data_IF_219476428677
#
_entry.id   IF_219476428677
#
_cell.length_a   1.000
_cell.length_b   1.000
_cell.length_c   1.000
_cell.angle_alpha   90.00
_cell.angle_beta   90.00
_cell.angle_gamma   90.00
#
_symmetry.space_group_name_H-M   'P 1'
#
loop_
_entity.id
_entity.type
_entity.pdbx_description
1 polymer ?
#
# COMPACT_ATOMS: atom_id res chain seq x y z
N UNK A 1 -17.16 1.16 7.72
CA UNK A 1 -18.46 -0.27 7.01
C UNK A 1 -18.14 -1.27 7.69
N UNK A 2 -18.21 -1.08 8.73
CA UNK A 2 -17.76 -2.54 9.86
C UNK A 2 -18.97 -4.00 9.07
N UNK A 3 -20.10 -3.20 9.08
CA UNK A 3 -20.60 -4.86 8.33
C UNK A 3 -20.17 -5.62 7.40
N UNK A 4 -19.42 -4.83 6.86
CA UNK A 4 -18.94 -5.34 5.32
C UNK A 4 -17.67 -6.22 5.70
N UNK A 5 -16.90 -5.68 6.92
CA UNK A 5 -16.06 -6.00 7.91
C UNK A 5 -16.43 -7.69 8.14
N UNK A 6 -17.56 -7.74 9.32
CA UNK A 6 -17.98 -9.27 9.56
C UNK A 6 -18.73 -9.46 8.41
N UNK A 7 -19.55 -9.56 8.01
CA UNK A 7 -19.17 -10.28 6.15
C UNK A 7 -18.09 -10.76 5.86
N UNK A 8 -17.15 -10.29 5.51
CA UNK A 8 -15.87 -10.94 5.12
C UNK A 8 -15.26 -11.72 6.39
N UNK A 9 -15.32 -11.71 7.56
CA UNK A 9 -15.05 -11.99 8.59
C UNK A 9 -15.30 -13.66 8.89
N UNK A 10 -16.74 -13.57 8.64
CA UNK A 10 -17.89 -14.81 8.94
C UNK A 10 -18.24 -15.38 7.57
N UNK A 11 -17.50 -14.71 6.34
CA UNK A 11 -17.59 -15.08 4.96
C UNK A 11 -18.83 -14.96 4.13
N UNK A 12 -19.92 -15.10 4.98
CA UNK A 12 -21.16 -14.48 4.04
C UNK A 12 -22.12 -13.71 4.70
N UNK A 13 -22.93 -13.37 4.16
CA UNK A 13 -24.32 -12.32 4.88
C UNK A 13 -25.22 -13.77 5.43
N UNK A 14 -25.19 -14.82 5.30
CA UNK A 14 -26.44 -15.48 5.79
C UNK A 14 -25.78 -16.15 7.02
N UNK A 15 -24.65 -16.54 6.87
CA UNK A 15 -23.78 -17.01 7.75
C UNK A 15 -23.62 -15.71 9.29
N UNK A 16 -23.17 -14.58 8.93
CA UNK A 16 -23.27 -13.54 9.76
C UNK A 16 -24.76 -13.49 10.45
N UNK A 17 -25.84 -13.35 9.79
CA UNK A 17 -27.18 -13.43 10.32
C UNK A 17 -27.27 -14.71 11.11
N UNK A 18 -26.80 -15.60 11.03
CA UNK A 18 -27.02 -17.25 11.76
C UNK A 18 -26.20 -16.73 12.94
N UNK A 19 -25.05 -16.56 13.12
CA UNK A 19 -24.49 -16.98 14.19
C UNK A 19 -25.06 -15.27 15.24
N UNK A 20 -25.38 -14.27 14.30
CA UNK A 20 -25.57 -12.77 15.30
C UNK A 20 -27.58 -13.14 15.35
N UNK A 21 -27.63 -14.06 15.44
CA UNK A 21 -29.29 -14.40 15.58
C UNK A 21 -30.41 -13.00 15.14
N UNK A 22 -29.51 -12.00 14.45
CA UNK A 22 -30.20 -10.81 14.00
C UNK A 22 -30.03 -10.60 12.24
N UNK A 23 -31.49 -10.22 11.80
CA UNK A 23 -30.68 -9.65 10.29
C UNK A 23 -30.13 -8.90 10.08
N UNK A 24 -29.82 -8.47 9.05
CA UNK A 24 -28.37 -7.35 8.34
C UNK A 24 -29.05 -5.95 8.47
N UNK A 25 -30.40 -5.85 8.75
CA UNK A 25 -31.05 -4.48 8.87
C UNK A 25 -31.01 -4.30 10.50
N UNK A 26 -31.46 -5.24 11.22
CA UNK A 26 -31.22 -5.01 12.50
C UNK A 26 -30.33 -4.53 13.07
N UNK A 27 -28.66 -5.61 12.68
CA UNK A 27 -27.45 -5.08 12.73
C UNK A 27 -27.31 -3.74 12.30
N UNK A 28 -28.07 -3.02 10.98
CA UNK A 28 -27.38 -1.61 10.42
C UNK A 28 -27.80 -0.70 11.45
N UNK A 29 -29.13 -1.24 12.01
CA UNK A 29 -30.08 0.20 13.31
C UNK A 29 -29.12 -0.12 14.39
N UNK A 30 -28.62 -1.10 15.32
CA UNK A 30 -28.17 -1.29 16.43
C UNK A 30 -26.63 -0.56 16.31
N UNK A 31 -26.01 -0.47 15.39
CA UNK A 31 -24.43 0.01 15.60
C UNK A 31 -24.51 1.91 15.18
N UNK A 32 -25.89 1.92 14.49
CA UNK A 32 -26.23 3.26 14.25
C UNK A 32 -25.85 4.70 14.94
N UNK A 33 -26.49 4.16 16.36
CA UNK A 33 -26.28 5.18 17.35
C UNK A 33 -25.13 5.43 17.94
N UNK A 34 -24.46 3.96 17.85
CA UNK A 34 -23.22 4.32 18.45
C UNK A 34 -21.74 4.73 17.67
N UNK A 35 -22.12 4.29 16.34
CA UNK A 35 -21.53 5.21 15.11
C UNK A 35 -21.44 6.48 15.28
N UNK A 36 -22.89 6.50 14.91
CA UNK A 36 -23.23 8.42 15.07
C UNK A 36 -22.59 9.29 15.96
N UNK A 37 -22.48 8.53 17.61
CA UNK A 37 -22.09 8.39 18.80
C UNK A 37 -20.54 9.22 18.37
N UNK A 38 -20.03 7.90 18.66
CA UNK A 38 -18.51 8.19 17.90
C UNK A 38 -17.75 9.13 17.13
N UNK A 39 -18.89 9.47 15.95
CA UNK A 39 -18.54 10.18 14.55
C UNK A 39 -18.26 11.75 15.50
N UNK A 40 -19.69 12.14 16.14
CA UNK A 40 -19.77 13.22 16.77
C UNK A 40 -18.81 13.26 17.93
N UNK A 41 -18.45 12.46 18.76
CA UNK A 41 -17.46 13.05 19.84
C UNK A 41 -15.85 13.39 19.09
N UNK A 42 -15.66 12.13 17.63
CA UNK A 42 -14.61 12.68 16.98
C UNK A 42 -14.29 13.87 16.10
N UNK A 43 -15.72 14.25 15.78
CA UNK A 43 -15.88 15.73 15.28
C UNK A 43 -15.67 16.88 16.25
N UNK A 44 -16.02 16.23 17.74
CA UNK A 44 -15.47 17.56 18.60
C UNK A 44 -14.51 17.23 19.12
N UNK A 45 -13.98 16.31 19.11
CA UNK A 45 -12.41 16.08 19.42
C UNK A 45 -11.39 17.23 18.47
N UNK A 46 -11.70 16.96 17.52
CA UNK A 46 -10.90 17.68 15.83
C UNK A 46 -11.00 19.38 15.82
N UNK A 47 -12.11 18.93 16.18
CA UNK A 47 -12.38 21.17 16.40
C UNK A 47 -11.55 21.59 17.31
N UNK A 48 -11.44 20.89 18.61
CA UNK A 48 -11.04 21.41 19.48
C UNK A 48 -9.51 22.23 19.23
N UNK A 49 -8.73 20.42 18.32
CA UNK A 49 -7.38 20.62 18.44
C UNK A 49 -7.16 20.95 16.92
N UNK A 50 -7.85 21.01 16.28
CA UNK A 50 -7.26 21.59 14.88
C UNK A 50 -6.52 22.75 13.87
N UNK A 51 -7.21 24.09 15.34
CA UNK A 51 -5.85 25.11 14.96
C UNK A 51 -4.90 25.28 15.93
N UNK A 52 -4.47 23.97 16.87
CA UNK A 52 -3.27 23.70 17.50
C UNK A 52 -1.89 23.71 16.22
N UNK A 53 -0.95 24.45 16.34
CA UNK A 53 -0.09 24.30 15.92
C UNK A 53 1.06 24.31 16.34
N UNK A 54 2.19 23.44 16.57
CA UNK A 54 3.53 23.54 17.64
C UNK A 54 4.96 24.60 16.85
N UNK A 55 5.58 25.51 17.43
CA UNK A 55 6.92 26.72 16.94
C UNK A 55 7.92 25.62 17.08
N UNK A 56 9.13 25.87 16.87
CA UNK A 56 10.40 25.19 16.75
C UNK A 56 10.92 25.62 18.24
N UNK A 57 10.21 26.92 19.05
CA UNK A 57 11.15 26.56 20.49
C UNK A 57 10.48 25.56 21.68
N UNK A 58 8.82 25.43 21.09
CA UNK A 58 8.18 24.66 22.22
C UNK A 58 8.40 23.08 21.81
N UNK A 59 8.69 22.53 20.53
CA UNK A 59 9.40 21.86 20.34
C UNK A 59 11.06 21.48 20.95
N UNK A 60 12.10 21.99 21.09
CA UNK A 60 12.79 21.96 21.95
C UNK A 60 12.81 22.00 23.10
N UNK A 61 11.72 22.97 23.97
CA UNK A 61 11.48 22.92 25.53
C UNK A 61 10.75 21.50 25.48
N UNK A 62 10.03 21.12 24.37
CA UNK A 62 9.26 19.53 24.99
C UNK A 62 10.72 18.83 25.06
N UNK A 63 11.31 18.68 23.65
CA UNK A 63 12.33 17.63 24.27
C UNK A 63 13.58 17.76 25.05
N UNK A 64 13.96 18.85 25.27
CA UNK A 64 14.83 19.32 26.64
C UNK A 64 13.94 18.61 28.26
N UNK A 65 12.82 18.49 28.14
CA UNK A 65 12.75 18.11 29.19
C UNK A 65 12.34 16.18 29.22
N UNK A 66 12.51 15.79 28.50
CA UNK A 66 13.13 14.09 28.29
C UNK A 66 14.14 14.18 29.20
N UNK A 67 14.23 12.59 29.51
CA UNK A 67 15.13 12.01 30.29
C UNK A 67 15.87 11.51 28.86
N UNK A 68 17.46 11.94 29.08
CA UNK A 68 17.90 11.72 27.92
C UNK A 68 18.53 9.68 27.98
N UNK A 69 18.30 9.40 28.98
CA UNK A 69 18.10 7.59 29.23
C UNK A 69 16.84 7.12 28.57
N UNK A 70 15.97 7.90 28.13
CA UNK A 70 14.81 7.47 28.05
C UNK A 70 14.58 7.84 26.54
N UNK A 71 15.82 8.32 26.26
CA UNK A 71 15.12 8.62 24.76
C UNK A 71 15.61 7.51 23.75
N UNK A 72 15.17 7.43 22.57
CA UNK A 72 14.59 5.93 22.00
C UNK A 72 16.02 6.50 20.95
N UNK A 73 16.33 4.73 20.72
CA UNK A 73 18.21 4.78 19.57
C UNK A 73 17.26 4.24 18.44
N UNK A 74 18.02 4.88 17.98
CA UNK A 74 17.38 4.65 16.30
C UNK A 74 18.40 3.70 15.26
N UNK A 75 18.15 3.39 14.35
CA UNK A 75 19.39 2.56 13.57
C UNK A 75 19.47 3.66 12.80
N UNK A 76 20.13 2.89 11.62
CA UNK A 76 20.77 3.91 10.78
C UNK A 76 19.82 3.77 9.59
N UNK A 77 18.87 5.15 9.52
CA UNK A 77 17.93 5.81 8.46
C UNK A 77 18.70 6.24 7.22
N UNK A 78 17.96 5.49 5.40
CA UNK A 78 18.76 5.82 4.26
C UNK A 78 16.85 6.59 3.77
N UNK A 79 17.79 7.66 3.01
CA UNK A 79 16.54 8.02 1.89
C UNK A 79 17.48 7.49 0.69
N UNK A 80 16.45 6.99 -0.61
CA UNK A 80 17.22 6.43 -1.44
C UNK A 80 16.01 6.95 -2.44
N UNK A 81 16.73 7.23 -3.94
CA UNK A 81 15.97 7.21 -4.75
C UNK A 81 16.26 6.29 -5.64
N UNK A 82 15.41 6.05 -6.63
CA UNK A 82 15.58 4.76 -7.76
C UNK A 82 15.13 5.13 -8.86
N UNK A 83 15.30 4.82 -10.11
CA UNK A 83 15.26 5.06 -11.70
C UNK A 83 14.88 3.35 -11.67
N UNK A 84 13.55 2.73 -12.57
CA UNK A 84 13.55 1.92 -12.80
C UNK A 84 13.21 1.64 -14.53
N UNK A 85 13.59 0.66 -15.14
CA UNK A 85 13.66 0.38 -16.43
C UNK A 85 12.48 -0.74 -16.52
N UNK A 86 11.40 -1.01 -17.01
CA UNK A 86 11.07 -2.44 -16.87
C UNK A 86 11.24 -2.61 -18.94
N UNK A 87 12.29 -3.35 -19.12
CA UNK A 87 12.54 -3.20 -21.24
C UNK A 87 11.51 -4.62 -21.26
N UNK A 88 10.86 -4.03 -22.88
CA UNK A 88 9.87 -4.50 -23.32
C UNK A 88 10.16 -5.52 -24.14
N UNK A 89 9.35 -6.90 -24.07
CA UNK A 89 10.11 -7.84 -24.50
C UNK A 89 10.07 -7.45 -26.72
N UNK A 90 10.86 -8.14 -27.27
CA UNK A 90 10.51 -8.04 -28.70
C UNK A 90 9.57 -8.04 -28.94
N UNK A 91 9.20 -7.46 -30.54
CA UNK A 91 7.94 -7.40 -31.18
C UNK A 91 7.87 -9.30 -31.53
N UNK A 92 8.92 -9.86 -32.48
CA UNK A 92 8.65 -11.18 -32.20
C UNK A 92 8.54 -12.24 -31.23
N UNK A 93 9.00 -11.42 -29.89
CA UNK A 93 8.38 -12.74 -28.82
C UNK A 93 6.79 -12.31 -28.27
N UNK A 94 6.36 -11.53 -28.85
CA UNK A 94 4.89 -10.62 -28.60
C UNK A 94 4.13 -11.48 -29.38
N UNK A 95 4.68 -11.56 -30.76
CA UNK A 95 3.88 -12.62 -32.16
C UNK A 95 3.99 -13.74 -31.54
N UNK A 96 5.23 -14.39 -31.26
CA UNK A 96 5.25 -15.72 -31.02
C UNK A 96 4.38 -16.28 -29.97
N UNK A 97 3.51 -15.20 -28.67
CA UNK A 97 3.13 -15.44 -27.66
C UNK A 97 1.84 -15.82 -28.35
N UNK A 98 0.83 -14.75 -29.40
CA UNK A 98 -0.11 -14.51 -29.91
C UNK A 98 -0.40 -15.87 -30.92
N UNK A 99 0.75 -16.37 -31.78
CA UNK A 99 0.79 -17.58 -32.25
C UNK A 99 0.35 -18.67 -31.47
N UNK A 100 1.39 -18.79 -30.43
CA UNK A 100 0.87 -19.54 -29.14
C UNK A 100 -0.73 -19.92 -29.06
N UNK A 101 -1.18 -18.61 -28.63
CA UNK A 101 -2.26 -18.68 -27.87
C UNK A 101 -3.42 -18.89 -29.30
N UNK A 102 -3.64 -18.54 -30.12
CA UNK A 102 -4.47 -18.76 -31.28
C UNK A 102 -4.43 -20.47 -31.72
N UNK A 103 -2.73 -20.85 -31.94
CA UNK A 103 -3.09 -22.27 -32.02
C UNK A 103 -3.62 -23.27 -30.72
N UNK A 104 -3.82 -22.61 -29.65
CA UNK A 104 -4.05 -23.07 -28.81
C UNK A 104 -5.99 -23.19 -28.63
N UNK A 105 -6.44 -21.78 -29.09
CA UNK A 105 -7.63 -21.23 -29.25
C UNK A 105 -8.34 -22.82 -30.16
N UNK A 106 -7.62 -22.77 -31.98
CA UNK A 106 -7.68 -23.39 -32.22
C UNK A 106 -7.82 -24.83 -32.03
N UNK A 107 -7.11 -25.75 -31.28
CA UNK A 107 -7.20 -26.64 -30.56
C UNK A 107 -8.41 -27.17 -29.94
N UNK A 108 -8.64 -26.26 -29.33
CA UNK A 108 -10.06 -26.07 -28.33
C UNK A 108 -11.31 -25.90 -29.09
N UNK A 109 -11.57 -24.93 -30.12
CA UNK A 109 -12.51 -25.13 -30.58
C UNK A 109 -12.79 -26.11 -31.74
N UNK A 110 -11.43 -26.82 -32.58
CA UNK A 110 -11.53 -28.09 -32.68
C UNK A 110 -12.26 -28.97 -31.83
N UNK A 111 -11.90 -29.18 -30.85
CA UNK A 111 -12.45 -30.42 -30.15
C UNK A 111 -10.90 -31.02 -29.91
N UNK A 112 -9.93 -30.91 -30.15
CA UNK A 112 -8.75 -32.08 -30.02
C UNK A 112 -7.89 -31.65 -28.58
N UNK A 113 -8.42 -30.57 -27.76
CA UNK A 113 -8.07 -30.59 -26.33
C UNK A 113 -8.74 -29.79 -25.90
N UNK A 114 -8.94 -30.24 -24.53
CA UNK A 114 -9.75 -29.47 -23.18
C UNK A 114 -8.76 -27.98 -23.17
N UNK A 115 -9.66 -26.97 -22.63
CA UNK A 115 -8.97 -25.63 -22.35
C UNK A 115 -8.51 -25.76 -20.89
N UNK A 116 -8.85 -26.30 -20.18
CA UNK A 116 -8.26 -27.31 -18.89
C UNK A 116 -7.19 -27.51 -18.67
N UNK A 117 -6.98 -28.18 -19.88
CA UNK A 117 -5.23 -29.23 -19.72
C UNK A 117 -4.31 -27.99 -20.60
N UNK A 118 -4.73 -27.04 -21.52
CA UNK A 118 -3.71 -26.05 -21.60
C UNK A 118 -3.28 -24.97 -20.86
N UNK A 119 -4.38 -24.58 -20.27
CA UNK A 119 -4.14 -23.78 -19.07
C UNK A 119 -3.40 -24.63 -17.77
N UNK A 120 -3.00 -25.97 -17.67
CA UNK A 120 -2.27 -26.32 -16.86
C UNK A 120 -1.02 -26.07 -16.93
N UNK A 121 -1.42 -26.94 -18.27
CA UNK A 121 0.51 -27.51 -18.78
C UNK A 121 1.11 -25.91 -19.45
N UNK A 122 0.52 -25.30 -20.24
CA UNK A 122 1.27 -23.53 -20.87
C UNK A 122 0.81 -22.39 -20.24
N UNK A 123 0.07 -22.43 -19.46
CA UNK A 123 -0.10 -21.04 -19.11
C UNK A 123 0.83 -20.32 -18.49
N UNK A 124 1.29 -19.47 -17.96
CA UNK A 124 2.85 -18.62 -17.34
C UNK A 124 2.19 -17.60 -15.94
N UNK A 125 0.67 -18.05 -15.68
CA UNK A 125 0.19 -17.45 -14.66
C UNK A 125 0.23 -18.89 -13.51
N UNK A 126 0.95 -18.91 -12.82
CA UNK A 126 1.43 -19.78 -11.47
C UNK A 126 0.57 -19.69 -10.72
N UNK A 127 -0.52 -18.74 -9.97
CA UNK A 127 -1.39 -18.71 -9.46
C UNK A 127 -2.74 -19.55 -9.57
N UNK A 128 -3.19 -18.96 -11.05
CA UNK A 128 -4.79 -19.86 -11.28
C UNK A 128 -3.88 -21.42 -11.82
N UNK A 129 -3.08 -21.10 -12.53
CA UNK A 129 -2.12 -22.86 -13.23
C UNK A 129 -2.52 -23.54 -12.35
N UNK A 130 -2.08 -23.60 -11.11
CA UNK A 130 -1.96 -24.79 -10.12
C UNK A 130 -2.88 -24.88 -9.16
N UNK A 131 -3.85 -23.98 -9.02
CA UNK A 131 -5.14 -24.14 -7.71
C UNK A 131 -6.39 -24.32 -8.20
N UNK A 132 -7.15 -23.97 -9.77
CA UNK A 132 -7.86 -23.57 -9.89
C UNK A 132 -8.26 -24.30 -11.36
N UNK A 133 -6.95 -24.79 -11.87
CA UNK A 133 -7.21 -25.01 -13.59
C UNK A 133 -7.14 -23.95 -14.95
N UNK A 134 -6.55 -22.89 -13.83
CA UNK A 134 -6.60 -21.85 -15.06
C UNK A 134 -8.16 -20.95 -14.61
N UNK A 135 -9.47 -21.33 -13.71
CA UNK A 135 -10.12 -20.81 -13.44
C UNK A 135 -10.60 -20.27 -12.43
N UNK A 136 -11.03 -18.79 -12.63
CA UNK A 136 -11.65 -17.76 -11.82
C UNK A 136 -12.93 -17.26 -12.00
N UNK A 137 -13.55 -17.20 -10.76
CA UNK A 137 -14.46 -15.92 -10.57
C UNK A 137 -14.77 -15.08 -9.85
N UNK A 138 -15.20 -14.73 -11.56
CA UNK A 138 -15.50 -12.52 -11.37
C UNK A 138 -16.48 -12.54 -11.43
N UNK A 139 -16.58 -10.96 -10.31
CA UNK A 139 -17.83 -10.34 -10.59
C UNK A 139 -17.73 -8.63 -11.14
N UNK A 140 -18.29 -8.35 -12.06
CA UNK A 140 -18.41 -7.11 -12.51
C UNK A 140 -17.82 -5.49 -11.70
N UNK A 141 -18.38 -6.03 -10.36
CA UNK A 141 -17.92 -4.84 -9.76
C UNK A 141 -16.38 -5.06 -8.74
N UNK A 142 -15.64 -6.57 -9.12
CA UNK A 142 -14.82 -6.31 -8.19
C UNK A 142 -13.60 -5.41 -8.50
N UNK A 143 -12.78 -5.28 -7.55
CA UNK A 143 -11.62 -3.83 -7.84
C UNK A 143 -10.02 -5.21 -7.62
N UNK A 144 -9.52 -5.07 -8.38
CA UNK A 144 -8.45 -5.44 -8.30
C UNK A 144 -7.72 -6.04 -9.64
N UNK A 145 -8.57 -6.60 -10.56
CA UNK A 145 -8.51 -6.90 -11.65
C UNK A 145 -8.10 -5.91 -12.79
N UNK A 146 -7.01 -6.24 -14.04
CA UNK A 146 -6.74 -5.79 -14.86
C UNK A 146 -8.81 -5.02 -15.70
N UNK A 147 -8.79 -4.20 -16.26
CA UNK A 147 -9.89 -3.19 -16.76
C UNK A 147 -10.17 -4.46 -18.23
N UNK A 148 -9.00 -4.69 -18.92
CA UNK A 148 -9.09 -4.78 -20.14
C UNK A 148 -9.13 -5.88 -20.51
N UNK A 149 -8.89 -7.04 -19.70
CA UNK A 149 -9.37 -8.78 -18.96
C UNK A 149 -10.75 -8.64 -18.84
N UNK A 150 -11.11 -7.63 -17.65
CA UNK A 150 -12.65 -7.72 -17.18
C UNK A 150 -13.46 -7.43 -18.30
N UNK A 151 -13.39 -6.25 -19.55
CA UNK A 151 -14.21 -5.79 -20.97
C UNK A 151 -13.95 -7.56 -21.53
N UNK A 152 -12.92 -7.49 -21.67
CA UNK A 152 -13.03 -9.23 -22.38
C UNK A 152 -13.61 -10.35 -21.97
N UNK A 153 -13.67 -10.47 -20.82
CA UNK A 153 -13.97 -11.72 -19.81
C UNK A 153 -15.45 -11.57 -20.11
N UNK A 154 -16.09 -10.41 -20.01
CA UNK A 154 -17.83 -10.10 -19.96
C UNK A 154 -18.05 -9.69 -21.25
N UNK A 155 -17.54 -9.94 -21.90
CA UNK A 155 -17.72 -9.34 -23.35
C UNK A 155 -18.44 -11.20 -24.21
N UNK A 156 -17.77 -12.10 -23.61
CA UNK A 156 -17.92 -13.56 -24.05
C UNK A 156 -19.18 -13.80 -23.77
N UNK A 157 -19.74 -14.64 -24.44
CA UNK A 157 -21.08 -15.85 -24.42
C UNK A 157 -20.27 -16.89 -23.52
N UNK A 158 -21.52 -17.94 -23.19
CA UNK A 158 -20.84 -19.02 -22.57
C UNK A 158 -20.67 -20.27 -23.39
N UNK A 159 -19.13 -20.72 -22.89
CA UNK A 159 -18.76 -21.37 -23.88
C UNK A 159 -17.49 -20.65 -25.03
N UNK A 160 -18.03 -19.42 -25.11
CA UNK A 160 -17.16 -18.96 -26.31
C UNK A 160 -15.57 -18.51 -25.56
N UNK A 161 -14.91 -18.33 -26.75
CA UNK A 161 -13.39 -18.24 -26.74
C UNK A 161 -13.14 -16.63 -26.90
N UNK A 162 -12.09 -15.98 -26.38
CA UNK A 162 -11.51 -14.57 -26.74
C UNK A 162 -10.52 -15.02 -28.05
N UNK A 163 -10.58 -14.16 -29.27
CA UNK A 163 -9.05 -13.56 -29.91
C UNK A 163 -7.96 -13.53 -28.47
N UNK A 164 -6.83 -13.67 -28.53
CA UNK A 164 -5.40 -13.25 -27.62
C UNK A 164 -5.59 -11.50 -27.57
N UNK A 165 -5.29 -11.44 -26.43
CA UNK A 165 -5.48 -9.57 -26.08
C UNK A 165 -4.34 -9.59 -24.94
N UNK A 166 -3.63 -8.17 -25.15
CA UNK A 166 -2.56 -8.22 -24.39
C UNK A 166 -3.51 -6.64 -23.19
N UNK A 167 -3.08 -7.16 -21.75
CA UNK A 167 -3.14 -6.92 -20.34
C UNK A 167 -1.69 -6.26 -19.98
N UNK A 168 -1.53 -5.98 -18.93
CA UNK A 168 -0.36 -5.95 -18.19
C UNK A 168 0.14 -6.48 -17.43
N UNK A 169 -0.02 -7.91 -18.09
CA UNK A 169 0.56 -9.08 -17.45
C UNK A 169 1.40 -9.60 -18.44
N UNK A 170 0.51 -9.74 -19.75
CA UNK A 170 1.11 -10.57 -20.65
C UNK A 170 0.25 -10.49 -22.15
N UNK A 171 -0.21 -11.84 -22.93
CA UNK A 171 -1.20 -12.37 -23.69
C UNK A 171 -2.18 -12.96 -23.15
N UNK A 172 -3.49 -12.94 -23.38
CA UNK A 172 -4.39 -13.77 -22.35
C UNK A 172 -5.61 -14.53 -23.69
N UNK A 173 -6.09 -15.27 -23.43
CA UNK A 173 -7.14 -15.57 -24.18
C UNK A 173 -7.76 -16.00 -22.99
N UNK A 174 -9.03 -15.95 -23.21
CA UNK A 174 -10.26 -16.22 -21.94
C UNK A 174 -11.35 -17.31 -22.60
N UNK A 175 -11.86 -18.48 -22.17
CA UNK A 175 -12.99 -19.15 -22.41
C UNK A 175 -14.10 -18.81 -21.15
N UNK A 176 -15.10 -18.48 -21.45
CA UNK A 176 -16.44 -18.41 -20.71
C UNK A 176 -16.91 -19.62 -20.33
N UNK A 177 -16.83 -20.39 -18.86
CA UNK A 177 -17.28 -21.47 -18.44
C UNK A 177 -18.66 -21.71 -17.98
N UNK A 178 -19.75 -19.95 -17.10
CA UNK A 178 -20.31 -19.76 -17.26
C UNK A 178 -20.94 -18.25 -16.69
N UNK A 179 -21.70 -17.84 -16.53
CA UNK A 179 -22.35 -16.57 -16.46
C UNK A 179 -24.18 -16.41 -15.61
N UNK A 180 -24.02 -15.95 -14.76
CA UNK A 180 -24.75 -15.39 -13.86
C UNK A 180 -25.44 -13.93 -13.57
N UNK A 181 -25.69 -13.22 -14.43
CA UNK A 181 -25.94 -11.23 -14.37
C UNK A 181 -24.62 -10.90 -14.50
N UNK A 182 -23.96 -10.52 -13.15
CA UNK A 182 -22.61 -10.03 -12.58
C UNK A 182 -21.83 -10.52 -12.43
N UNK A 183 -21.83 -12.35 -12.28
CA UNK A 183 -20.92 -12.89 -11.86
C UNK A 183 -20.64 -13.98 -12.64
N UNK A 184 -19.31 -14.21 -12.89
CA UNK A 184 -18.62 -14.89 -14.10
C UNK A 184 -17.74 -15.88 -13.85
N UNK A 185 -17.77 -17.17 -14.11
CA UNK A 185 -16.83 -17.79 -14.27
C UNK A 185 -16.06 -18.15 -15.19
N UNK A 186 -14.51 -18.35 -15.57
CA UNK A 186 -14.04 -17.78 -16.55
C UNK A 186 -12.34 -18.83 -16.50
N UNK A 187 -12.47 -19.48 -17.30
CA UNK A 187 -11.03 -20.02 -17.62
C UNK A 187 -9.69 -19.04 -18.31
N UNK A 188 -8.74 -19.13 -17.95
CA UNK A 188 -7.95 -18.49 -18.70
C UNK A 188 -6.55 -18.74 -19.25
N UNK A 189 -5.88 -18.25 -20.33
CA UNK A 189 -4.24 -18.79 -20.47
C UNK A 189 -3.59 -17.52 -20.86
N UNK A 190 -2.37 -17.28 -20.02
CA UNK A 190 -1.60 -16.51 -19.57
C UNK A 190 -0.61 -16.65 -20.28
N UNK A 191 0.18 -15.96 -21.52
CA UNK A 191 1.40 -15.96 -21.93
C UNK A 191 2.63 -15.06 -21.54
N UNK A 192 3.23 -14.64 -21.28
CA UNK A 192 4.44 -13.47 -20.28
C UNK A 192 5.28 -13.65 -21.73
N UNK A 193 5.84 -12.56 -22.88
CA UNK A 193 6.78 -12.74 -23.90
C UNK A 193 7.93 -12.45 -23.18
N UNK A 194 9.00 -13.26 -23.45
CA UNK A 194 10.33 -13.40 -23.02
C UNK A 194 10.83 -12.03 -22.77
N UNK A 195 11.63 -11.43 -22.35
CA UNK A 195 12.46 -10.44 -22.48
C UNK A 195 13.99 -10.92 -22.39
N UNK A 196 14.44 -10.73 -23.80
CA UNK A 196 16.18 -11.26 -23.88
C UNK A 196 17.48 -10.41 -22.81
N UNK A 197 18.33 -11.20 -22.84
CA UNK A 197 19.73 -10.32 -22.23
C UNK A 197 20.28 -8.76 -23.64
N UNK A 198 19.16 -9.21 -24.75
CA UNK A 198 19.90 -8.37 -25.58
C UNK A 198 19.03 -6.65 -25.06
N UNK A 199 17.23 -6.91 -24.57
CA UNK A 199 16.37 -5.89 -24.49
C UNK A 199 17.37 -5.23 -22.99
N UNK A 200 17.51 -6.26 -22.31
CA UNK A 200 18.04 -6.11 -20.82
C UNK A 200 19.01 -4.67 -21.12
N UNK A 201 20.11 -5.29 -21.56
CA UNK A 201 21.28 -4.59 -22.11
C UNK A 201 20.84 -3.25 -22.61
N UNK A 202 19.87 -3.26 -24.15
CA UNK A 202 19.64 -1.94 -24.11
C UNK A 202 19.02 -1.37 -23.03
N UNK A 203 18.46 -1.53 -21.95
CA UNK A 203 17.87 -1.05 -21.00
C UNK A 203 18.83 -0.37 -20.12
N UNK A 204 19.82 -0.95 -20.06
CA UNK A 204 21.19 -0.81 -19.15
C UNK A 204 21.93 0.03 -20.03
N UNK A 205 22.17 0.30 -21.21
CA UNK A 205 22.36 1.40 -22.05
C UNK A 205 21.85 2.17 -22.02
N UNK A 206 20.70 2.45 -21.78
CA UNK A 206 19.74 3.97 -22.07
C UNK A 206 20.26 4.46 -20.15
N UNK A 207 19.55 3.26 -19.24
CA UNK A 207 20.03 3.98 -17.92
C UNK A 207 21.62 4.54 -17.35
N UNK A 208 22.56 4.04 -17.94
CA UNK A 208 24.14 4.39 -18.20
C UNK A 208 23.93 5.88 -18.86
N UNK A 209 23.77 6.08 -20.03
CA UNK A 209 23.32 7.27 -20.43
C UNK A 209 22.11 8.58 -19.45
N UNK A 210 21.36 8.16 -18.78
CA UNK A 210 21.16 9.03 -17.64
C UNK A 210 21.68 9.27 -16.50
N UNK A 211 22.35 8.08 -16.31
CA UNK A 211 23.36 8.12 -15.04
C UNK A 211 24.16 9.00 -15.62
N UNK A 212 24.89 9.29 -16.62
CA UNK A 212 26.28 9.90 -16.71
C UNK A 212 25.38 11.99 -16.73
N UNK A 213 23.93 11.74 -17.20
CA UNK A 213 23.34 13.20 -17.33
C UNK A 213 23.21 13.72 -15.58
N UNK A 214 22.94 12.41 -14.72
CA UNK A 214 22.53 12.87 -13.39
C UNK A 214 24.02 13.34 -12.99
N UNK A 215 25.02 12.73 -13.00
CA UNK A 215 26.11 12.80 -12.65
C UNK A 215 26.70 14.10 -13.17
N UNK A 216 26.53 14.91 -14.07
CA UNK A 216 27.32 15.57 -14.51
C UNK A 216 26.13 16.94 -14.43
N UNK A 217 25.04 16.89 -13.76
CA UNK A 217 24.25 18.04 -13.16
C UNK A 217 23.01 18.59 -14.62
N UNK A 218 23.58 17.50 -15.86
CA UNK A 218 22.90 18.09 -16.96
C UNK A 218 21.56 17.67 -16.75
N UNK A 219 20.79 17.61 -16.27
CA UNK A 219 19.30 16.62 -15.65
C UNK A 219 19.56 16.28 -14.22
N UNK A 220 18.17 16.80 -13.82
CA UNK A 220 17.96 16.88 -12.08
C UNK A 220 17.36 15.42 -11.94
N UNK A 221 17.33 14.83 -10.91
CA UNK A 221 16.96 13.54 -10.66
C UNK A 221 15.38 13.17 -10.48
N UNK A 222 13.99 14.34 -10.17
CA UNK A 222 13.03 14.46 -10.39
C UNK A 222 12.70 14.25 -12.25
N UNK A 223 13.70 14.75 -12.55
CA UNK A 223 13.03 14.79 -14.15
C UNK A 223 13.72 14.00 -14.63
N UNK A 224 14.18 13.07 -14.80
CA UNK A 224 14.98 11.51 -15.11
C UNK A 224 13.64 10.49 -14.44
N UNK A 225 13.41 10.41 -13.22
CA UNK A 225 12.37 9.96 -12.74
C UNK A 225 11.24 10.12 -13.30
N UNK A 226 10.81 11.20 -13.61
CA UNK A 226 9.84 11.50 -15.00
C UNK A 226 9.30 10.95 -16.26
N UNK A 227 10.57 11.32 -16.81
CA UNK A 227 10.76 10.64 -18.09
C UNK A 227 11.40 9.27 -18.39
N UNK A 228 11.95 8.81 -17.45
CA UNK A 228 12.69 7.21 -17.26
C UNK A 228 12.12 6.26 -16.79
N UNK A 229 11.15 6.73 -15.50
CA UNK A 229 10.92 5.81 -14.71
C UNK A 229 9.76 4.85 -15.16
N UNK A 230 9.73 3.67 -15.68
CA UNK A 230 8.77 2.63 -15.58
C UNK A 230 7.57 2.24 -14.40
N UNK A 231 8.62 2.62 -13.21
CA UNK A 231 7.46 2.37 -11.32
C UNK A 231 6.48 3.18 -11.72
N UNK A 232 5.48 2.75 -11.43
CA UNK A 232 3.54 3.44 -11.11
C UNK A 232 4.07 4.66 -9.86
N UNK A 233 4.84 3.79 -8.92
CA UNK A 233 4.67 4.80 -7.47
C UNK A 233 5.56 6.02 -8.02
N UNK A 234 6.76 5.51 -8.80
CA UNK A 234 7.83 6.52 -8.45
C UNK A 234 7.25 7.94 -9.22
N UNK A 235 6.09 8.71 -9.73
CA UNK A 235 5.47 9.83 -10.04
C UNK A 235 5.00 10.04 -8.83
N UNK A 236 4.31 9.82 -7.98
CA UNK A 236 4.09 10.25 -6.24
C UNK A 236 5.32 10.16 -5.51
N UNK A 237 6.30 9.90 -5.52
CA UNK A 237 7.31 9.92 -4.48
C UNK A 237 8.41 10.67 -5.09
N UNK A 238 8.09 10.77 -6.64
CA UNK A 238 9.39 11.51 -7.09
C UNK A 238 10.77 10.87 -7.21
N UNK A 239 10.19 9.44 -7.34
CA UNK A 239 11.53 8.42 -7.22
C UNK A 239 12.32 7.84 -5.70
N UNK A 240 11.63 8.27 -4.85
CA UNK A 240 11.61 8.09 -3.49
C UNK A 240 11.20 6.79 -2.92
N UNK A 241 12.06 5.91 -2.55
CA UNK A 241 11.69 4.62 -1.82
C UNK A 241 10.72 5.08 -0.22
N UNK A 242 9.46 4.17 -0.02
CA UNK A 242 8.68 4.53 1.04
C UNK A 242 8.84 3.46 1.45
N UNK A 243 8.43 3.03 2.88
CA UNK A 243 8.32 2.34 3.89
C UNK A 243 6.54 1.75 3.78
N UNK A 244 6.13 0.72 4.57
CA UNK A 244 4.76 0.29 4.96
C UNK A 244 3.80 1.22 5.01
N UNK A 245 4.61 1.99 5.98
CA UNK A 245 3.85 3.38 6.68
C UNK A 245 3.72 5.01 5.69
N UNK A 246 4.80 4.45 4.79
CA UNK A 246 4.62 6.06 3.23
C UNK A 246 5.75 6.96 4.02
N UNK A 247 6.47 6.65 4.99
CA UNK A 247 7.63 7.68 4.83
C UNK A 247 8.81 6.96 4.15
N UNK A 248 9.81 8.17 4.06
CA UNK A 248 10.99 7.91 2.91
C UNK A 248 12.34 7.55 3.41
N UNK A 249 12.15 7.68 5.21
CA UNK A 249 13.21 7.19 5.79
C UNK A 249 12.82 5.44 5.67
N UNK A 250 14.01 5.06 5.15
CA UNK A 250 13.94 3.79 5.42
C UNK A 250 15.29 2.75 6.28
N UNK A 251 15.29 1.76 7.00
CA UNK A 251 16.02 1.04 7.58
C UNK A 251 16.71 -0.30 6.29
N UNK A 252 17.57 -0.59 6.79
CA UNK A 252 18.61 -1.31 5.87
C UNK A 252 17.95 -2.39 5.63
N UNK A 253 17.62 -3.21 6.75
CA UNK A 253 16.74 -4.91 6.69
C UNK A 253 15.50 -4.28 6.05
N UNK A 254 14.78 -3.15 5.67
CA UNK A 254 13.54 -2.85 5.12
C UNK A 254 14.12 -3.18 3.01
N UNK A 255 15.00 -3.36 2.83
CA UNK A 255 15.80 -3.49 1.73
C UNK A 255 15.94 -4.35 0.84
N UNK A 256 15.63 -4.44 -0.35
CA UNK A 256 16.13 -5.90 -0.90
C UNK A 256 17.82 -6.25 -0.80
N UNK A 257 18.19 -7.14 -0.83
CA UNK A 257 19.52 -7.50 -0.77
C UNK A 257 20.09 -7.08 -1.70
N UNK A 258 19.95 -7.22 -2.82
CA UNK A 258 20.94 -6.42 -4.54
C UNK A 258 20.84 -5.30 -3.93
N UNK A 259 19.97 -4.25 -3.84
CA UNK A 259 20.03 -2.92 -3.46
C UNK A 259 21.14 -2.43 -2.26
N UNK A 260 20.69 -3.52 -1.06
CA UNK A 260 22.14 -3.28 0.49
C UNK A 260 23.57 -3.50 -0.15
N UNK A 261 23.65 -4.16 -0.97
CA UNK A 261 24.88 -4.82 -2.13
C UNK A 261 25.10 -3.00 -3.01
N UNK A 262 24.50 -2.55 -3.45
CA UNK A 262 24.82 -1.73 -4.28
C UNK A 262 24.81 -0.64 -3.11
N UNK A 263 24.74 -0.51 -2.32
CA UNK A 263 24.62 0.96 -1.35
C UNK A 263 25.66 1.12 -0.44
N UNK A 264 26.74 -0.58 -0.69
CA UNK A 264 27.31 -0.56 0.11
C UNK A 264 28.80 0.33 -0.15
N UNK A 265 28.79 0.73 -1.64
CA UNK A 265 30.08 1.44 -2.18
C UNK A 265 29.55 2.91 -2.40
N UNK A 266 28.59 3.17 -2.37
CA UNK A 266 27.58 4.59 -2.38
C UNK A 266 27.91 5.51 -1.15
N UNK A 267 28.80 6.83 -1.48
CA UNK A 267 29.10 8.00 -0.93
C UNK A 267 27.57 8.70 -1.09
N UNK A 268 26.54 9.41 -0.10
CA UNK A 268 26.00 10.45 -0.01
C UNK A 268 25.40 11.49 -0.95
N UNK A 269 24.87 11.47 -1.90
CA UNK A 269 24.62 12.43 -3.52
C UNK A 269 25.11 11.40 -4.50
N UNK A 270 25.30 10.38 -4.25
CA UNK A 270 25.65 9.54 -5.21
C UNK A 270 24.39 8.68 -6.37
N UNK A 271 24.98 7.65 -7.37
CA UNK A 271 24.40 7.16 -8.28
C UNK A 271 25.23 5.86 -8.16
N UNK A 272 24.36 4.54 -8.15
CA UNK A 272 24.58 3.54 -8.99
C UNK A 272 25.09 3.14 -10.37
N UNK A 273 25.61 2.28 -10.11
CA UNK A 273 25.54 1.65 -11.68
C UNK A 273 24.22 1.32 -11.78
N UNK A 274 23.49 1.27 -13.47
CA UNK A 274 22.58 0.21 -13.99
C UNK A 274 22.79 -1.15 -13.34
N UNK A 275 21.76 -1.73 -12.48
CA UNK A 275 22.07 -3.01 -12.17
C UNK A 275 20.24 -3.69 -12.53
N UNK A 276 20.60 -5.34 -12.99
CA UNK A 276 19.29 -5.61 -13.19
C UNK A 276 19.13 -6.21 -12.04
N UNK A 277 17.50 -6.53 -11.82
CA UNK A 277 17.24 -6.87 -10.71
C UNK A 277 15.49 -7.66 -10.91
N UNK A 278 15.17 -8.38 -10.31
CA UNK A 278 13.11 -9.02 -10.37
C UNK A 278 12.41 -8.33 -9.91
N UNK A 279 11.60 -7.55 -9.49
CA UNK A 279 10.57 -7.36 -9.00
C UNK A 279 10.18 -8.31 -8.36
N UNK A 280 8.80 -7.57 -7.10
CA UNK A 280 7.89 -8.55 -6.42
C UNK A 280 6.74 -9.55 -7.05
N UNK A 281 6.70 -9.21 -8.69
CA UNK A 281 6.48 -10.45 -9.36
C UNK A 281 7.47 -10.98 -10.46
N UNK A 282 8.38 -10.80 -9.86
CA UNK A 282 9.54 -11.76 -10.79
C UNK A 282 9.66 -11.04 -12.05
N UNK A 283 9.35 -9.91 -12.26
CA UNK A 283 9.14 -9.24 -13.62
C UNK A 283 10.64 -8.56 -13.45
N UNK A 284 11.51 -9.11 -14.86
CA UNK A 284 13.10 -8.19 -15.06
C UNK A 284 12.90 -7.03 -14.94
N UNK A 285 13.76 -6.73 -14.64
CA UNK A 285 13.91 -4.73 -14.65
C UNK A 285 14.88 -4.30 -14.43
N UNK A 286 15.64 -3.18 -14.73
CA UNK A 286 17.22 -2.82 -14.62
C UNK A 286 16.80 -1.19 -13.95
N UNK A 287 17.50 -0.92 -12.61
CA UNK A 287 17.50 0.45 -12.01
C UNK A 287 18.63 1.12 -11.72
N UNK A 288 18.76 2.17 -11.70
CA UNK A 288 20.11 2.92 -10.65
C UNK A 288 18.89 3.75 -9.08
N UNK A 289 19.86 3.30 -8.30
CA UNK A 289 19.95 3.65 -7.33
C UNK A 289 20.70 5.25 -6.77
N UNK A 290 20.12 5.98 -5.85
CA UNK A 290 20.44 7.13 -5.99
C UNK A 290 20.58 7.61 -4.03
N UNK A 291 21.41 7.52 -3.67
CA UNK A 291 21.77 7.62 -1.98
C UNK A 291 21.46 9.20 -1.86
N UNK A 292 20.24 9.96 -0.92
CA UNK A 292 20.12 11.06 -1.04
C UNK A 292 20.60 11.57 0.83
N UNK A 293 20.11 10.76 1.14
CA UNK A 293 20.97 10.61 2.98
C UNK A 293 20.90 9.29 3.54
N UNK A 294 21.97 9.69 4.36
CA UNK A 294 22.34 8.62 5.35
C UNK A 294 22.54 8.86 6.97
N UNK A 295 21.47 8.06 7.92
CA UNK A 295 22.43 8.70 9.21
C UNK A 295 22.95 7.46 9.62
N UNK A 296 23.78 8.24 11.06
CA UNK A 296 24.48 7.00 11.28
C UNK A 296 23.81 6.35 12.66
N UNK A 297 23.38 5.13 13.32
CA UNK A 297 23.26 5.01 14.55
C UNK A 297 23.46 6.05 15.69
N UNK A 298 22.23 6.52 16.39
CA UNK A 298 22.09 7.39 16.88
C UNK A 298 20.99 7.04 18.36
N UNK A 299 21.36 7.98 19.35
CA UNK A 299 20.05 8.50 20.17
C UNK A 299 19.06 9.30 19.98
N UNK A 300 17.66 9.70 19.72
CA UNK A 300 16.68 10.73 19.27
C UNK A 300 17.45 12.41 19.69
N UNK A 301 17.87 13.06 18.28
CA UNK A 301 18.38 14.25 18.96
C UNK A 301 17.03 15.15 17.96
N UNK A 302 17.59 16.20 18.32
CA UNK A 302 16.46 17.70 17.44
C UNK A 302 16.78 17.94 16.17
N UNK A 303 18.33 17.24 15.54
CA UNK A 303 18.98 17.74 14.28
C UNK A 303 18.67 16.94 13.54
N UNK A 304 18.79 15.58 13.39
CA UNK A 304 17.67 14.09 13.04
C UNK A 304 16.92 14.57 12.99
N UNK A 305 15.92 14.13 13.91
CA UNK A 305 14.61 13.94 14.43
C UNK A 305 13.47 14.80 14.76
N UNK A 306 13.70 15.82 14.04
CA UNK A 306 13.29 16.97 14.29
C UNK A 306 11.74 16.39 13.70
N UNK A 307 11.26 16.33 12.65
CA UNK A 307 9.46 15.90 12.54
C UNK A 307 8.91 14.67 13.58
N UNK A 308 9.50 13.83 13.39
CA UNK A 308 8.96 12.85 14.77
C UNK A 308 8.98 13.57 16.47
N UNK A 309 9.58 14.59 16.80
CA UNK A 309 9.98 14.77 17.67
C UNK A 309 8.83 16.27 17.75
N UNK A 310 8.85 16.34 16.80
CA UNK A 310 7.64 17.66 16.39
C UNK A 310 6.44 17.52 16.70
N UNK A 311 6.25 15.99 16.00
CA UNK A 311 4.64 15.61 15.49
C UNK A 311 4.34 14.62 17.29
N UNK A 312 5.37 14.41 17.85
CA UNK A 312 5.28 13.81 19.51
C UNK A 312 4.96 14.84 20.48
N UNK A 313 5.51 16.23 20.34
CA UNK A 313 4.98 17.35 20.61
C UNK A 313 3.65 17.77 20.57
N UNK A 314 3.58 18.05 19.40
CA UNK A 314 2.03 18.57 18.98
C UNK A 314 1.20 17.39 19.34
N UNK A 315 1.28 16.36 19.43
CA UNK A 315 0.40 15.77 19.78
C UNK A 315 0.26 15.70 21.62
N UNK A 316 1.30 15.66 22.03
CA UNK A 316 1.12 16.45 23.86
C UNK A 316 0.24 17.16 24.06
N UNK A 317 0.73 18.82 23.11
CA UNK A 317 -0.03 19.60 23.17
C UNK A 317 -1.78 20.12 22.86
N UNK A 318 -2.22 18.94 21.80
CA UNK A 318 -3.29 19.01 21.25
C UNK A 318 -4.40 18.05 22.60
N UNK A 319 -3.22 17.39 23.37
CA UNK A 319 -3.60 16.38 24.44
C UNK A 319 -4.08 17.08 25.77
N UNK A 320 -3.04 18.29 26.25
CA UNK A 320 -3.42 19.18 27.12
C UNK A 320 -4.25 19.93 26.96
N UNK A 321 -4.84 21.19 25.66
CA UNK A 321 -5.78 21.32 25.07
C UNK A 321 -6.93 20.81 25.03
N UNK A 322 -7.29 19.27 25.09
CA UNK A 322 -8.25 18.67 25.08
C UNK A 322 -8.78 18.48 26.12
N UNK A 323 -7.56 17.97 27.44
CA UNK A 323 -7.84 18.08 28.72
C UNK A 323 -8.50 19.16 29.49
N UNK A 324 -7.77 20.20 29.36
CA UNK A 324 -7.98 21.68 29.55
C UNK A 324 -9.97 22.12 29.12
N UNK A 325 -9.98 21.69 27.76
CA UNK A 325 -11.35 21.79 27.35
C UNK A 325 -12.39 21.03 27.83
N UNK A 326 -11.44 19.53 28.66
CA UNK A 326 -12.73 18.44 28.58
C UNK A 326 -13.02 18.98 30.70
N UNK A 327 -11.93 19.57 30.86
CA UNK A 327 -12.26 19.87 32.64
C UNK A 327 -12.82 21.30 32.59
N UNK A 328 -12.87 22.01 31.86
CA UNK A 328 -13.45 23.44 31.89
C UNK A 328 -14.93 23.01 31.50
N UNK A 329 -15.56 22.20 30.79
CA UNK A 329 -16.71 21.92 30.15
C UNK A 329 -17.12 20.65 31.22
N UNK A 330 -16.41 19.75 31.88
CA UNK A 330 -17.21 18.76 32.47
C UNK A 330 -17.83 19.47 33.89
N UNK A 331 -17.60 20.51 34.23
CA UNK A 331 -18.44 21.25 35.49
C UNK A 331 -19.60 22.08 35.01
N UNK A 332 -19.76 22.53 33.95
CA UNK A 332 -21.09 22.95 33.33
C UNK A 332 -21.73 21.66 32.60
N UNK A 333 -21.90 20.86 33.07
CA UNK A 333 -22.96 19.30 33.17
C UNK A 333 -23.25 18.70 34.27
N UNK A 334 -24.73 18.29 34.25
CA UNK A 334 -24.99 17.63 35.16
C UNK A 334 -24.29 16.10 35.48
N UNK A 335 -23.57 15.53 35.97
CA UNK A 335 -22.99 14.23 36.43
C UNK A 335 -23.72 13.92 37.65
N UNK A 336 -24.45 12.59 37.22
CA UNK A 336 -24.90 11.78 38.41
C UNK A 336 -24.08 10.96 38.68
N UNK A 337 -23.24 10.37 39.69
CA UNK A 337 -22.55 9.19 39.90
C UNK A 337 -23.71 8.58 41.04
N UNK A 338 -23.75 6.99 40.56
CA UNK A 338 -24.20 6.47 41.36
C UNK A 338 -24.19 6.32 43.00
N UNK A 339 -24.66 5.90 44.07
CA UNK A 339 -24.17 5.76 45.73
C UNK A 339 -22.71 4.89 45.92
N UNK A 340 -23.40 3.46 45.02
CA UNK A 340 -22.17 2.75 44.72
C UNK A 340 -20.62 3.16 44.58
N UNK A 341 -20.76 3.95 43.33
CA UNK A 341 -19.18 4.07 43.28
C UNK A 341 -18.58 5.23 43.70
N UNK A 342 -19.24 5.78 44.95
CA UNK A 342 -19.13 7.09 45.71
C UNK A 342 -17.65 6.58 46.02
N UNK A 343 -17.65 5.54 46.59
CA UNK A 343 -15.91 5.21 47.18
C UNK A 343 -14.61 4.84 46.09
N UNK A 344 -15.20 4.77 44.82
CA UNK A 344 -14.03 4.31 43.62
C UNK A 344 -13.09 5.75 43.48
N UNK A 345 -12.08 5.48 43.99
CA UNK A 345 -10.74 6.42 43.53
C UNK A 345 -11.23 7.10 42.49
N UNK A 346 -11.20 6.07 41.19
CA UNK A 346 -11.46 6.26 40.01
C UNK A 346 -12.47 7.43 39.64
N UNK A 347 -13.63 7.19 40.26
CA UNK A 347 -14.59 7.98 40.04
C UNK A 347 -14.69 9.78 40.62
N UNK A 348 -13.47 9.83 41.80
CA UNK A 348 -13.64 10.92 42.50
C UNK A 348 -13.31 12.23 41.74
N UNK A 349 -13.11 12.65 40.18
CA UNK A 349 -13.12 13.47 39.50
C UNK A 349 -14.05 13.65 38.55
N UNK A 350 -15.05 13.00 38.98
CA UNK A 350 -16.48 13.01 38.41
C UNK A 350 -17.59 13.28 39.51
N UNK A 351 -17.45 13.25 41.07
CA UNK A 351 -18.24 13.62 41.54
C UNK A 351 -18.08 15.13 42.50
N UNK A 352 -16.61 15.95 42.49
CA UNK A 352 -16.61 17.09 42.65
C UNK A 352 -15.77 17.44 41.39
N UNK A 353 -16.35 18.13 39.83
CA UNK A 353 -15.28 18.46 38.84
C UNK A 353 -14.37 19.97 39.12
N UNK A 354 -15.10 20.71 40.06
CA UNK A 354 -14.54 22.02 40.26
C UNK A 354 -13.37 21.96 41.31
N UNK A 355 -12.63 20.86 41.39
CA UNK A 355 -10.97 21.18 42.44
C UNK A 355 -9.89 20.93 41.84
N UNK A 356 -10.01 20.11 40.20
CA UNK A 356 -9.10 19.78 39.61
C UNK A 356 -8.20 20.83 38.92
N UNK A 357 -8.78 22.14 38.95
CA UNK A 357 -8.36 23.49 38.40
C UNK A 357 -6.81 23.67 39.00
N UNK A 358 -6.90 23.04 40.30
CA UNK A 358 -5.07 23.48 40.99
C UNK A 358 -4.55 22.36 41.93
N UNK A 359 -3.61 22.13 40.65
CA UNK A 359 -2.82 20.65 41.27
C UNK A 359 -1.84 20.14 40.10
N UNK A 360 -1.16 21.21 39.68
CA UNK A 360 0.33 20.82 38.79
C UNK A 360 1.08 21.83 38.27
N UNK A 361 2.03 22.31 39.62
CA UNK A 361 2.91 22.73 39.47
C UNK A 361 4.07 21.60 39.20
#
# INVERSE_FOLDING_TARGET
NQIRYFIGAYGSKEKLEEISGKSLYQLKEDFKDGFKERKLAGDMRKKIVDGIHITPNEVKAYFDKLPKDSLPFYESELEIGQIVQYPKASREADEYCIEQLNGFKLQVESGKKDFKKLADIYSDDAATQKQNDGQLDLNRSQKGFDATFMGKAFALKEGQISSPFKSAFGYHIIQMVSRAGDDASVRHILKIPQVTQTEISKAVEKLDSVRTKLMSGTMQFGEAVSKYSDDPNSKFTGGRNTNSEGSTYITIDQLDKDMVLMLKDLKVGQFSRPKEFDDERKKKGVRIVYLISKTEPHRENIKDDYNKISQKALEEKKNEALEKWFNDKVGTYYIKVDDEYKNCEEMKKWINPTTVAAGSN
#
